data_IF_245565881148
#
_entry.id   IF_245565881148
#
_cell.length_a   1.000
_cell.length_b   1.000
_cell.length_c   1.000
_cell.angle_alpha   90.00
_cell.angle_beta   90.00
_cell.angle_gamma   90.00
#
_symmetry.space_group_name_H-M   'P 1'
#
loop_
_entity.id
_entity.type
_entity.pdbx_description
1 polymer ?
#
# COMPACT_ATOMS: atom_id res chain seq x y z
N UNK A 1 -0.60 23.88 22.72
CA UNK A 1 -0.51 23.57 21.62
C UNK A 1 -1.68 23.04 20.53
N UNK A 2 -1.78 23.75 18.94
CA UNK A 2 -3.08 23.26 18.65
C UNK A 2 -2.30 21.99 17.42
N UNK A 3 -2.59 20.70 17.54
CA UNK A 3 -2.67 19.79 16.81
C UNK A 3 -3.19 19.73 15.44
N UNK A 4 -2.66 19.74 14.27
CA UNK A 4 -3.44 20.08 13.14
C UNK A 4 -3.28 18.53 12.44
N UNK A 5 -3.16 17.77 12.57
CA UNK A 5 -3.09 16.35 12.36
C UNK A 5 -2.73 15.16 13.12
N UNK A 6 -3.05 13.65 12.09
CA UNK A 6 -2.62 12.49 13.02
C UNK A 6 -2.71 11.72 11.54
N UNK A 7 -1.37 10.74 11.77
CA UNK A 7 -1.15 10.15 10.82
C UNK A 7 -0.45 8.93 11.48
N UNK A 8 0.68 8.55 10.24
CA UNK A 8 1.37 6.87 10.80
C UNK A 8 3.08 7.68 9.48
N UNK A 9 3.92 7.22 10.28
CA UNK A 9 5.38 7.78 9.73
C UNK A 9 5.90 6.09 9.53
N UNK A 10 6.56 6.55 8.47
CA UNK A 10 7.42 5.40 7.88
C UNK A 10 9.44 5.58 8.33
N UNK A 11 9.78 4.45 9.38
CA UNK A 11 11.29 5.23 9.81
C UNK A 11 12.05 3.95 8.67
N UNK A 12 13.13 4.07 8.09
CA UNK A 12 14.26 3.41 7.66
C UNK A 12 15.45 2.88 8.82
N UNK A 13 16.00 1.53 9.45
CA UNK A 13 16.78 1.41 10.26
C UNK A 13 17.89 1.30 9.14
N UNK A 14 18.96 1.11 10.34
CA UNK A 14 20.32 0.95 9.60
C UNK A 14 20.61 -0.41 8.59
N UNK A 15 20.17 -1.21 9.37
CA UNK A 15 19.76 -2.58 8.55
C UNK A 15 19.02 -2.38 7.10
N UNK A 16 18.33 -1.46 6.89
CA UNK A 16 17.70 -1.33 5.81
C UNK A 16 15.96 -1.93 6.04
N UNK A 17 15.68 -2.46 7.30
CA UNK A 17 14.39 -2.52 7.24
C UNK A 17 13.49 -1.53 7.88
N UNK A 18 12.52 -1.88 7.43
CA UNK A 18 11.28 0.00 8.01
C UNK A 18 10.38 -0.62 8.80
N UNK A 19 10.41 0.30 10.03
CA UNK A 19 9.12 0.48 10.77
C UNK A 19 8.60 1.39 10.61
N UNK A 20 6.97 1.15 11.09
CA UNK A 20 5.97 1.81 11.16
C UNK A 20 5.76 2.61 12.57
N UNK A 21 5.42 4.45 13.01
CA UNK A 21 4.78 4.47 14.29
C UNK A 21 3.85 4.83 13.65
N UNK A 22 2.83 4.51 14.27
CA UNK A 22 1.27 4.81 14.06
C UNK A 22 1.06 5.95 15.17
N UNK A 23 -0.13 6.65 14.91
CA UNK A 23 -0.67 7.49 15.55
C UNK A 23 0.03 8.77 16.11
N UNK A 24 0.68 9.27 15.07
CA UNK A 24 1.87 10.19 15.37
C UNK A 24 0.75 11.49 15.05
N UNK A 25 1.14 13.19 16.37
CA UNK A 25 0.27 14.04 16.17
C UNK A 25 1.30 15.06 14.83
N UNK A 26 0.53 15.48 14.19
CA UNK A 26 1.86 16.90 13.60
C UNK A 26 1.04 17.90 14.24
N UNK A 27 2.04 18.72 14.44
CA UNK A 27 2.24 19.78 15.30
C UNK A 27 3.39 20.83 14.96
N UNK A 28 2.83 21.54 13.69
CA UNK A 28 3.80 22.56 13.20
C UNK A 28 4.47 23.91 13.88
N UNK A 29 4.35 24.10 15.07
CA UNK A 29 4.61 24.74 15.67
C UNK A 29 5.82 24.35 16.67
N UNK A 30 6.36 22.82 16.77
CA UNK A 30 6.72 22.47 17.63
C UNK A 30 8.02 22.61 16.15
N UNK A 31 9.74 22.75 17.15
CA UNK A 31 10.97 22.46 16.36
C UNK A 31 12.02 21.67 16.29
N UNK A 32 10.79 20.54 17.22
CA UNK A 32 11.69 19.05 17.07
C UNK A 32 10.72 17.87 17.16
N UNK A 33 10.62 16.84 16.74
CA UNK A 33 10.21 15.75 16.97
C UNK A 33 10.64 15.01 18.08
N UNK A 34 9.16 14.41 19.43
CA UNK A 34 9.18 14.03 20.46
C UNK A 34 8.81 12.93 20.25
N UNK A 35 9.40 11.68 21.08
CA UNK A 35 9.01 10.58 21.35
C UNK A 35 8.49 10.23 23.03
N UNK A 36 7.55 9.90 23.13
CA UNK A 36 7.19 9.84 24.81
C UNK A 36 7.52 8.57 25.15
N UNK A 37 8.04 8.07 26.34
CA UNK A 37 8.42 6.68 26.54
C UNK A 37 7.02 6.41 27.66
N UNK A 38 6.81 6.87 27.76
CA UNK A 38 5.00 6.42 28.52
C UNK A 38 4.40 5.82 27.47
N UNK A 39 4.28 6.59 26.61
CA UNK A 39 3.01 5.81 25.14
C UNK A 39 3.85 4.62 24.50
N UNK A 40 5.51 4.74 24.31
CA UNK A 40 6.08 3.56 23.89
C UNK A 40 5.78 2.44 24.91
N UNK A 41 6.08 2.41 26.30
CA UNK A 41 5.48 1.33 27.50
C UNK A 41 4.15 0.95 27.04
N UNK A 42 3.06 1.79 27.22
CA UNK A 42 1.51 1.98 26.66
C UNK A 42 1.58 0.57 25.13
N UNK A 43 2.49 0.89 24.56
CA UNK A 43 2.42 0.11 23.24
C UNK A 43 3.44 -1.35 23.25
N UNK A 44 3.69 -1.66 24.12
CA UNK A 44 4.35 -2.97 25.07
C UNK A 44 5.67 -2.75 24.42
N UNK A 45 6.27 -1.52 24.41
CA UNK A 45 8.21 -1.84 24.29
C UNK A 45 8.45 -1.87 25.77
N UNK A 46 9.52 -2.11 25.38
CA UNK A 46 10.66 -2.53 26.77
C UNK A 46 11.15 -1.66 26.74
N UNK A 47 11.16 -0.97 28.39
CA UNK A 47 12.64 0.33 28.59
C UNK A 47 13.96 0.08 29.12
N UNK A 48 14.54 0.29 28.58
CA UNK A 48 16.02 0.00 30.46
C UNK A 48 16.86 1.50 29.75
N UNK A 49 17.15 1.82 31.18
CA UNK A 49 17.89 3.00 31.17
C UNK A 49 18.94 2.56 31.88
N UNK A 50 20.22 2.35 31.65
CA UNK A 50 21.77 2.12 32.51
C UNK A 50 22.73 2.85 31.52
N UNK A 51 23.99 3.54 32.67
CA UNK A 51 24.71 3.98 31.93
C UNK A 51 25.32 4.75 30.88
N UNK A 52 23.60 6.43 30.97
CA UNK A 52 23.49 6.81 30.13
C UNK A 52 23.18 6.48 28.85
N UNK A 53 22.80 5.65 28.51
CA UNK A 53 22.50 4.60 27.69
C UNK A 53 20.60 4.51 27.50
N UNK A 54 19.55 4.73 26.61
CA UNK A 54 18.49 4.21 26.48
C UNK A 54 17.87 2.80 25.77
N UNK A 55 18.14 1.69 25.96
CA UNK A 55 17.97 0.71 25.43
C UNK A 55 16.26 0.54 25.24
N UNK A 56 15.30 0.33 23.73
CA UNK A 56 14.25 0.21 23.38
C UNK A 56 14.33 -0.87 23.05
N UNK A 57 13.21 -1.69 23.28
CA UNK A 57 13.13 -3.37 22.80
C UNK A 57 11.50 -3.37 22.72
N UNK A 58 11.23 -4.19 21.30
CA UNK A 58 10.01 -4.27 20.78
C UNK A 58 9.85 -5.59 20.10
N UNK A 59 9.29 -6.83 20.42
CA UNK A 59 9.71 -7.65 19.65
C UNK A 59 11.02 -7.86 19.39
N UNK A 60 11.41 -8.07 18.15
CA UNK A 60 13.02 -8.53 17.79
C UNK A 60 13.64 -7.47 17.37
N UNK A 61 13.36 -6.01 17.24
CA UNK A 61 13.96 -4.99 17.46
C UNK A 61 14.41 -4.72 18.81
N UNK A 62 15.76 -4.12 18.45
CA UNK A 62 16.10 -3.34 19.98
C UNK A 62 17.38 -1.99 19.01
N UNK A 63 16.68 -0.56 19.90
CA UNK A 63 17.29 0.41 19.81
C UNK A 63 17.89 1.29 20.84
N UNK A 64 18.94 1.15 20.55
CA UNK A 64 20.33 1.76 21.87
C UNK A 64 20.53 3.74 21.32
N UNK A 65 20.07 4.57 21.93
CA UNK A 65 20.29 5.16 22.30
C UNK A 65 21.50 5.95 23.09
N UNK A 66 22.86 6.75 22.84
CA UNK A 66 23.86 7.00 23.22
C UNK A 66 24.36 8.28 23.77
N UNK A 67 23.07 8.93 24.88
CA UNK A 67 23.91 10.34 24.88
C UNK A 67 22.30 10.77 25.98
N UNK A 68 22.88 12.38 26.99
CA UNK A 68 21.96 12.52 27.89
C UNK A 68 20.70 12.66 27.38
N UNK A 69 20.17 13.22 25.82
CA UNK A 69 19.14 13.67 25.87
C UNK A 69 18.35 12.67 24.61
N UNK A 70 19.36 11.73 24.45
CA UNK A 70 18.55 10.58 23.97
C UNK A 70 17.89 10.59 22.41
N UNK A 71 18.88 11.50 21.99
CA UNK A 71 18.37 12.39 19.79
C UNK A 71 18.26 10.99 19.80
N UNK A 72 17.53 10.61 19.01
CA UNK A 72 17.18 9.13 17.95
C UNK A 72 17.15 9.98 16.53
N UNK A 73 18.23 9.86 15.48
CA UNK A 73 18.40 9.83 14.18
C UNK A 73 17.66 9.36 13.34
N UNK A 74 16.47 9.89 13.03
CA UNK A 74 15.53 8.58 12.22
C UNK A 74 15.28 9.31 10.79
N UNK A 75 15.90 8.40 9.95
CA UNK A 75 15.48 8.36 8.45
C UNK A 75 14.02 8.04 8.35
N UNK A 76 13.41 9.37 8.05
CA UNK A 76 11.65 9.02 7.47
C UNK A 76 12.29 8.72 5.83
N UNK A 77 11.36 7.82 5.49
CA UNK A 77 11.58 7.29 3.72
C UNK A 77 9.84 8.08 3.19
N UNK A 78 9.46 8.59 2.70
CA UNK A 78 8.68 8.97 2.23
C UNK A 78 7.45 7.55 1.54
N UNK A 79 6.27 7.76 2.27
CA UNK A 79 5.51 6.14 2.22
C UNK A 79 5.19 6.29 0.69
N UNK A 80 5.94 5.67 -0.54
CA UNK A 80 5.51 5.49 -1.78
C UNK A 80 4.38 4.82 -1.99
N UNK A 81 3.41 5.71 -2.05
CA UNK A 81 1.74 4.32 -2.13
C UNK A 81 2.37 3.72 -3.86
N UNK A 82 1.55 2.89 -3.92
CA UNK A 82 1.74 1.99 -4.93
C UNK A 82 0.48 2.57 -5.92
N UNK A 83 1.14 3.35 -6.58
CA UNK A 83 0.86 3.85 -7.54
C UNK A 83 0.68 2.49 -8.96
N UNK A 84 -0.83 2.33 -9.52
CA UNK A 84 -0.52 1.43 -10.11
C UNK A 84 0.03 2.40 -11.27
N UNK A 85 1.52 2.10 -11.83
CA UNK A 85 2.01 2.47 -12.71
C UNK A 85 1.79 1.74 -14.26
N UNK A 86 0.54 1.51 -14.45
CA UNK A 86 0.22 0.82 -16.09
C UNK A 86 1.30 1.50 -17.23
N UNK A 87 2.95 0.64 -17.08
CA UNK A 87 3.55 1.15 -18.10
C UNK A 87 3.27 1.37 -19.48
N UNK A 88 2.27 1.09 -20.24
CA UNK A 88 2.03 0.89 -21.66
C UNK A 88 0.42 1.40 -21.52
N UNK A 89 0.20 2.58 -22.69
CA UNK A 89 -0.54 3.57 -22.68
C UNK A 89 -1.75 2.40 -23.46
N UNK A 90 -1.40 1.09 -23.75
CA UNK A 90 -2.89 0.67 -24.80
C UNK A 90 -3.58 -0.33 -23.05
N UNK A 91 -2.74 -0.81 -22.04
CA UNK A 91 -3.07 -0.97 -20.76
C UNK A 91 -4.33 0.08 -20.13
N UNK A 92 -4.02 1.31 -20.40
CA UNK A 92 -4.80 2.32 -19.68
C UNK A 92 -5.75 2.11 -20.10
N UNK A 93 -6.13 2.72 -21.69
CA UNK A 93 -7.05 2.22 -22.90
C UNK A 93 -7.95 1.17 -22.48
N UNK A 94 -7.41 -0.47 -22.35
CA UNK A 94 -7.77 -1.20 -21.79
C UNK A 94 -9.10 -0.83 -20.65
N UNK A 95 -8.23 -0.65 -20.02
CA UNK A 95 -8.96 -0.09 -18.37
C UNK A 95 -10.30 0.89 -18.38
N UNK A 96 -9.88 2.07 -19.56
CA UNK A 96 -10.66 3.18 -19.01
C UNK A 96 -12.45 2.49 -20.52
N UNK A 97 -11.96 1.59 -20.85
CA UNK A 97 -12.95 0.99 -21.49
C UNK A 97 -13.84 -0.60 -21.28
N UNK A 98 -13.39 -0.39 -20.00
CA UNK A 98 -13.95 -1.21 -19.06
C UNK A 98 -13.35 -2.78 -19.59
N UNK A 99 -11.79 -3.16 -19.92
CA UNK A 99 -11.16 -4.39 -20.05
C UNK A 99 -11.90 -4.51 -21.71
N UNK A 100 -12.76 -3.55 -22.59
CA UNK A 100 -12.21 -3.83 -23.45
C UNK A 100 -11.32 -4.78 -24.44
N UNK A 101 -11.44 -5.58 -25.50
CA UNK A 101 -10.75 -6.87 -26.09
C UNK A 101 -9.75 -5.67 -26.86
N UNK A 102 -8.38 -6.33 -27.29
CA UNK A 102 -7.42 -5.86 -28.13
C UNK A 102 -7.69 -5.43 -29.32
N UNK A 103 -8.73 -5.96 -29.79
CA UNK A 103 -8.63 -6.18 -31.52
C UNK A 103 -9.59 -4.35 -31.50
N UNK A 104 -10.89 -4.68 -30.60
CA UNK A 104 -11.61 -3.44 -30.41
C UNK A 104 -11.12 -2.23 -30.05
N UNK A 105 -10.11 -2.32 -28.78
CA UNK A 105 -9.63 -1.46 -28.47
C UNK A 105 -8.05 -0.73 -30.06
N UNK A 106 -7.87 -1.57 -30.99
CA UNK A 106 -6.57 -1.35 -31.93
C UNK A 106 -8.01 -1.41 -33.05
N UNK A 107 -9.18 -1.04 -33.49
CA UNK A 107 -9.82 -0.67 -34.48
C UNK A 107 -10.38 1.08 -33.74
N UNK A 108 -10.40 0.95 -32.67
CA UNK A 108 -10.97 2.50 -31.80
C UNK A 108 -9.65 3.36 -32.08
N UNK A 109 -8.58 3.49 -32.08
CA UNK A 109 -7.55 4.04 -32.68
C UNK A 109 -6.88 4.34 -33.84
N UNK A 110 -7.25 2.74 -34.47
CA UNK A 110 -6.76 3.12 -35.96
C UNK A 110 -8.04 3.79 -36.95
N UNK A 111 -9.15 4.04 -36.32
CA UNK A 111 -10.04 4.55 -37.09
C UNK A 111 -10.64 5.66 -36.61
N UNK A 112 -9.45 6.47 -35.68
CA UNK A 112 -9.25 7.70 -35.15
C UNK A 112 -10.81 7.61 -34.15
N UNK A 113 -11.90 7.04 -33.81
CA UNK A 113 -12.59 7.52 -33.19
C UNK A 113 -12.93 7.89 -31.46
N UNK A 114 -12.04 7.60 -31.21
CA UNK A 114 -11.26 8.45 -29.76
C UNK A 114 -10.42 9.49 -29.88
N UNK A 115 -11.12 10.68 -29.60
CA UNK A 115 -9.81 12.07 -29.58
C UNK A 115 -9.13 11.78 -28.48
N UNK A 116 -7.68 11.80 -29.09
CA UNK A 116 -6.52 11.76 -27.97
C UNK A 116 -6.03 10.51 -27.86
N UNK A 117 -6.47 8.91 -28.41
CA UNK A 117 -6.40 8.12 -28.41
C UNK A 117 -4.98 7.84 -29.62
N UNK A 118 -3.73 7.04 -28.76
CA UNK A 118 -2.32 6.74 -29.95
C UNK A 118 -2.80 5.13 -30.66
N UNK A 119 -2.73 5.19 -31.52
CA UNK A 119 -2.62 3.87 -32.64
C UNK A 119 -2.03 3.14 -31.15
N UNK A 120 -2.73 1.60 -31.28
CA UNK A 120 -2.25 0.56 -29.86
C UNK A 120 -2.25 -0.36 -30.76
N UNK A 121 -0.72 -0.82 -30.65
CA UNK A 121 -0.12 -1.90 -30.94
C UNK A 121 0.14 -2.72 -29.73
N UNK A 122 -0.38 -3.81 -29.77
CA UNK A 122 -0.38 -4.35 -28.27
C UNK A 122 -0.23 -6.00 -29.07
N UNK A 123 0.30 -6.41 -28.58
CA UNK A 123 0.81 -7.97 -28.54
C UNK A 123 -0.69 -8.71 -28.00
N UNK A 124 -0.75 -9.77 -28.40
CA UNK A 124 -1.84 -10.50 -28.08
C UNK A 124 -1.54 -11.42 -26.49
N UNK A 125 -1.16 -10.57 -25.37
CA UNK A 125 -1.22 -10.65 -23.93
C UNK A 125 -2.28 -10.56 -23.11
N UNK A 126 -2.63 -11.57 -23.06
CA UNK A 126 -4.47 -11.92 -22.29
C UNK A 126 -3.93 -12.05 -20.75
N UNK A 127 -5.20 -11.22 -20.38
CA UNK A 127 -4.81 -10.56 -18.65
C UNK A 127 -5.61 -11.30 -18.13
N UNK A 128 -5.25 -12.40 -17.54
CA UNK A 128 -6.09 -13.16 -16.31
C UNK A 128 -7.14 -13.71 -16.05
N UNK A 129 -6.84 -12.45 -15.69
CA UNK A 129 -8.68 -11.39 -14.96
C UNK A 129 -9.61 -11.36 -16.09
N UNK A 130 -9.15 -10.73 -16.96
CA UNK A 130 -10.18 -10.53 -18.31
C UNK A 130 -9.99 -11.61 -18.66
N UNK A 131 -9.59 -12.76 -19.15
CA UNK A 131 -10.45 -13.81 -19.28
C UNK A 131 -11.01 -15.02 -18.71
N UNK A 132 -10.78 -14.55 -16.53
CA UNK A 132 -12.02 -15.23 -16.57
C UNK A 132 -13.27 -14.23 -16.05
N UNK A 133 -12.94 -13.09 -15.80
CA UNK A 133 -14.08 -11.96 -16.06
C UNK A 133 -15.26 -12.82 -17.00
N UNK A 134 -14.39 -12.87 -18.64
CA UNK A 134 -15.19 -13.03 -20.00
C UNK A 134 -15.63 -14.23 -20.39
N UNK A 135 -15.31 -15.32 -19.31
CA UNK A 135 -15.10 -16.70 -19.27
C UNK A 135 -16.97 -17.08 -19.02
N UNK A 136 -17.96 -16.99 -20.35
CA UNK A 136 -19.04 -17.69 -20.16
C UNK A 136 -19.38 -18.89 -19.00
N UNK A 137 -20.12 -18.64 -18.10
CA UNK A 137 -20.79 -18.92 -17.40
C UNK A 137 -21.32 -20.13 -17.94
N UNK A 138 -20.87 -21.34 -17.23
CA UNK A 138 -21.40 -22.84 -17.77
C UNK A 138 -23.06 -22.59 -18.06
N UNK A 139 -23.97 -23.12 -18.62
CA UNK A 139 -25.42 -23.40 -18.64
C UNK A 139 -25.33 -23.59 -17.35
N UNK A 140 -26.78 -23.37 -16.56
CA UNK A 140 -27.24 -23.87 -15.21
C UNK A 140 -27.33 -25.70 -16.13
N UNK A 141 -26.97 -26.62 -14.88
CA UNK A 141 -27.46 -28.32 -15.18
C UNK A 141 -28.84 -28.00 -15.10
N UNK A 142 -29.25 -28.96 -15.84
CA UNK A 142 -30.91 -28.99 -16.16
C UNK A 142 -32.04 -29.39 -14.60
N UNK A 143 -30.82 -30.13 -14.34
CA UNK A 143 -31.78 -31.35 -12.90
C UNK A 143 -30.43 -30.44 -11.51
N UNK A 144 -30.99 -30.46 -10.55
CA UNK A 144 -30.18 -30.08 -9.37
C UNK A 144 -29.29 -31.82 -8.65
N UNK A 145 -28.20 -31.60 -8.62
CA UNK A 145 -28.29 -33.50 -8.35
C UNK A 145 -28.03 -33.49 -6.34
N UNK A 146 -28.52 -32.65 -5.80
CA UNK A 146 -29.32 -32.41 -4.29
C UNK A 146 -30.38 -31.40 -3.95
N UNK A 147 -31.41 -31.28 -3.60
CA UNK A 147 -32.00 -30.33 -3.00
C UNK A 147 -31.33 -30.35 -1.39
N UNK A 148 -31.23 -29.30 -0.85
CA UNK A 148 -31.08 -29.43 0.51
C UNK A 148 -32.22 -29.67 1.46
N UNK A 149 -31.72 -30.39 2.05
CA UNK A 149 -33.11 -31.44 3.30
C UNK A 149 -33.21 -31.02 4.59
N UNK A 150 -32.59 -29.60 4.94
CA UNK A 150 -32.09 -29.04 6.28
C UNK A 150 -32.29 -27.38 5.73
N UNK A 151 -32.83 -26.13 6.57
CA UNK A 151 -32.43 -24.79 6.28
C UNK A 151 -31.30 -24.69 6.78
N UNK A 152 -31.12 -23.45 6.56
CA UNK A 152 -29.63 -22.61 7.06
C UNK A 152 -29.94 -22.19 8.32
#
# INVERSE_FOLDING_TARGET
VRIQGKGTILISLKDGSHIFIKDVYYVPKLRSNTLSLGQLVEKGYEILMKENCLWLKYQNLIWLLRNRMFNFSIKTNEVKCFKASIKYKAWCWHMRFGHLNCGALKTLGDENMVKGMPHINHPNQLYEACLLGKYARRSFPKEVESRANEPL
#
